data_IF_131671455019
#
_entry.id   IF_131671455019
#
_cell.length_a   1.000
_cell.length_b   1.000
_cell.length_c   1.000
_cell.angle_alpha   90.00
_cell.angle_beta   90.00
_cell.angle_gamma   90.00
#
_symmetry.space_group_name_H-M   'P 1'
#
loop_
_entity.id
_entity.type
_entity.pdbx_description
1 polymer ?
#
# COMPACT_ATOMS: atom_id res chain seq x y z
N UNK A 1 -51.23 61.55 -27.37
CA UNK A 1 -52.09 61.01 -26.00
C UNK A 1 -50.83 59.85 -25.78
N UNK A 2 -49.73 60.18 -24.79
CA UNK A 2 -48.83 58.99 -24.63
C UNK A 2 -48.15 57.96 -25.11
N UNK A 3 -47.45 57.40 -25.26
CA UNK A 3 -46.60 57.20 -23.22
C UNK A 3 -45.02 57.69 -23.94
N UNK A 4 -44.24 57.76 -22.42
CA UNK A 4 -42.94 57.91 -22.10
C UNK A 4 -41.95 56.34 -22.37
N UNK A 5 -40.52 56.89 -22.59
CA UNK A 5 -39.77 56.17 -22.51
C UNK A 5 -38.54 56.47 -22.17
N UNK A 6 -38.26 56.72 -20.67
CA UNK A 6 -37.06 56.91 -20.00
C UNK A 6 -35.51 55.57 -19.86
N UNK A 7 -34.33 56.10 -21.04
CA UNK A 7 -33.45 55.02 -20.88
C UNK A 7 -32.34 55.62 -20.18
N UNK A 8 -32.80 55.10 -18.78
CA UNK A 8 -30.85 55.56 -18.31
C UNK A 8 -30.23 54.68 -18.47
N UNK A 9 -28.92 55.81 -18.75
CA UNK A 9 -27.73 55.17 -19.15
C UNK A 9 -26.86 55.39 -17.92
N UNK A 10 -26.42 54.11 -16.98
CA UNK A 10 -25.25 54.13 -16.03
C UNK A 10 -24.24 53.63 -16.25
N UNK A 11 -23.17 53.83 -15.61
CA UNK A 11 -22.01 53.64 -16.04
C UNK A 11 -21.34 51.92 -15.45
N UNK A 12 -20.82 51.45 -16.55
CA UNK A 12 -20.10 49.84 -15.84
C UNK A 12 -18.85 50.71 -15.00
N UNK A 13 -18.50 50.51 -13.69
CA UNK A 13 -17.57 51.16 -13.37
C UNK A 13 -17.07 49.27 -13.11
N UNK A 14 -15.72 48.69 -14.00
CA UNK A 14 -15.03 47.87 -13.39
C UNK A 14 -13.93 48.19 -12.38
N UNK A 15 -14.10 47.31 -11.75
CA UNK A 15 -13.07 47.36 -10.12
C UNK A 15 -12.14 45.87 -10.48
N UNK A 16 -10.82 46.38 -11.35
CA UNK A 16 -10.19 45.58 -11.02
C UNK A 16 -9.30 44.72 -10.00
N UNK A 17 -9.76 43.51 -9.80
CA UNK A 17 -8.90 42.82 -8.65
C UNK A 17 -7.36 42.55 -8.84
N UNK A 18 -6.41 42.90 -7.96
CA UNK A 18 -4.88 41.99 -7.92
C UNK A 18 -5.25 40.44 -7.59
N UNK A 19 -4.37 40.30 -8.93
CA UNK A 19 -4.20 38.32 -8.36
C UNK A 19 -3.34 38.14 -7.29
N UNK A 20 -3.55 37.72 -6.25
CA UNK A 20 -2.75 36.91 -5.01
C UNK A 20 -1.60 36.40 -5.75
N UNK A 21 -0.67 36.70 -5.21
CA UNK A 21 0.55 35.66 -6.14
C UNK A 21 0.71 34.21 -4.57
N UNK A 22 -0.18 33.17 -5.27
CA UNK A 22 0.28 32.13 -4.72
C UNK A 22 2.20 31.72 -4.26
N UNK A 23 2.29 32.04 -3.18
CA UNK A 23 3.72 31.29 -2.49
C UNK A 23 3.97 29.86 -2.61
N UNK A 24 4.48 29.52 -3.41
CA UNK A 24 5.11 28.18 -3.36
C UNK A 24 5.57 27.49 -2.06
N UNK A 25 5.07 27.40 -1.35
CA UNK A 25 5.96 26.32 0.03
C UNK A 25 6.57 25.43 -0.52
N UNK A 26 7.66 25.20 -0.32
CA UNK A 26 8.98 24.36 -0.95
C UNK A 26 8.86 23.27 0.47
N UNK A 27 8.24 22.25 0.06
CA UNK A 27 8.53 21.16 1.40
C UNK A 27 9.66 20.84 0.96
N UNK A 28 10.42 20.32 2.39
CA UNK A 28 11.32 19.51 2.35
C UNK A 28 11.24 17.92 1.70
N UNK A 29 12.24 18.07 0.74
CA UNK A 29 12.73 16.55 0.18
C UNK A 29 12.66 15.85 0.55
N UNK A 30 11.51 14.88 1.84
CA UNK A 30 12.47 13.44 2.58
C UNK A 30 12.81 12.90 1.82
N UNK A 31 14.38 12.36 1.88
CA UNK A 31 14.98 11.57 2.02
C UNK A 31 14.46 10.06 2.16
N UNK A 32 13.45 9.24 1.39
CA UNK A 32 13.32 8.00 1.22
C UNK A 32 14.32 7.48 1.71
N UNK A 33 14.27 6.60 2.86
CA UNK A 33 15.62 5.44 3.15
C UNK A 33 14.66 4.52 2.51
N UNK A 34 15.19 4.15 1.44
CA UNK A 34 15.17 3.17 0.79
C UNK A 34 16.14 1.95 0.94
N UNK A 35 15.51 1.03 2.10
CA UNK A 35 15.92 -0.45 2.75
C UNK A 35 15.40 -0.62 1.86
N UNK A 36 16.45 -1.65 1.41
CA UNK A 36 16.84 -2.55 0.30
C UNK A 36 16.24 -4.33 0.73
N UNK A 37 16.02 -5.27 0.21
CA UNK A 37 15.55 -6.55 0.52
C UNK A 37 16.36 -6.92 0.95
N UNK A 38 17.77 -6.74 0.78
CA UNK A 38 19.44 -7.16 1.60
C UNK A 38 18.87 -6.99 3.22
N UNK A 39 18.07 -5.80 3.47
CA UNK A 39 17.41 -5.54 5.18
C UNK A 39 17.04 -6.26 6.03
N UNK A 40 16.09 -6.90 5.06
CA UNK A 40 15.22 -7.87 5.42
C UNK A 40 16.12 -9.45 5.74
N UNK A 41 15.43 -10.23 6.41
CA UNK A 41 16.29 -11.85 6.29
C UNK A 41 16.00 -12.39 5.15
N UNK A 42 16.61 -13.48 5.09
CA UNK A 42 16.00 -14.26 3.93
C UNK A 42 16.10 -16.06 4.29
N UNK A 43 14.71 -16.81 3.98
CA UNK A 43 14.87 -18.36 4.43
C UNK A 43 14.35 -18.62 2.79
N UNK A 44 15.14 -20.09 2.40
CA UNK A 44 14.69 -20.98 1.59
C UNK A 44 13.56 -21.72 1.73
N UNK A 45 12.40 -21.21 0.40
CA UNK A 45 11.27 -21.73 0.29
C UNK A 45 10.97 -23.12 0.64
N UNK A 46 12.18 -24.05 0.52
CA UNK A 46 12.21 -25.47 1.32
C UNK A 46 12.63 -25.45 2.23
N UNK A 47 12.83 -24.38 3.19
CA UNK A 47 12.71 -24.31 4.76
C UNK A 47 11.26 -23.55 5.52
N UNK A 48 10.10 -23.49 4.59
CA UNK A 48 9.36 -22.69 5.52
C UNK A 48 8.45 -24.00 5.57
N UNK A 49 7.32 -23.73 6.45
CA UNK A 49 6.34 -25.11 6.55
C UNK A 49 5.35 -24.88 5.63
N UNK A 50 4.97 -26.41 5.48
CA UNK A 50 4.31 -26.49 4.16
C UNK A 50 3.15 -26.25 3.48
N UNK A 51 3.02 -25.98 5.06
CA UNK A 51 1.29 -24.31 4.77
C UNK A 51 1.79 -23.38 3.96
N UNK A 52 3.10 -22.65 3.62
CA UNK A 52 3.14 -21.71 3.23
C UNK A 52 3.25 -22.17 1.80
N UNK A 53 3.92 -23.29 1.09
CA UNK A 53 3.85 -23.91 0.03
C UNK A 53 2.78 -23.94 -0.80
N UNK A 54 1.50 -24.34 0.16
CA UNK A 54 -0.09 -24.05 -0.39
C UNK A 54 -0.52 -22.99 -0.47
N UNK A 55 0.10 -21.97 0.13
CA UNK A 55 -0.25 -20.30 0.29
C UNK A 55 0.28 -19.87 -0.70
N UNK A 56 1.43 -19.83 -1.12
CA UNK A 56 2.39 -19.68 -2.22
C UNK A 56 1.47 -19.84 -3.63
N UNK A 57 1.28 -21.42 -3.72
CA UNK A 57 0.47 -21.43 -4.94
C UNK A 57 -0.86 -21.13 -5.00
N UNK A 58 -1.94 -20.51 -3.86
CA UNK A 58 -2.95 -20.19 -4.10
C UNK A 58 -2.87 -18.70 -4.39
N UNK A 59 -1.64 -17.83 -4.03
CA UNK A 59 -1.15 -16.73 -4.00
C UNK A 59 -0.89 -16.80 -6.40
N UNK A 60 -0.07 -17.34 -6.46
CA UNK A 60 0.07 -17.93 -7.87
C UNK A 60 -1.06 -17.84 -8.69
N UNK A 61 -2.13 -18.47 -8.45
CA UNK A 61 -3.42 -19.26 -9.02
C UNK A 61 -4.65 -18.23 -8.50
N UNK A 62 -4.38 -16.92 -8.10
CA UNK A 62 -5.38 -16.09 -7.38
C UNK A 62 -6.15 -16.92 -6.49
N UNK A 63 -6.10 -17.18 -5.67
CA UNK A 63 -7.46 -17.82 -4.93
C UNK A 63 -7.74 -19.44 -5.58
N UNK A 64 -9.18 -19.38 -4.88
CA UNK A 64 -9.84 -19.16 -3.68
C UNK A 64 -9.10 -19.08 -2.65
N UNK A 65 -8.65 -18.05 -1.87
CA UNK A 65 -8.34 -18.10 0.18
C UNK A 65 -9.40 -18.18 0.83
N UNK A 66 -8.84 -19.05 1.77
CA UNK A 66 -9.50 -19.75 2.79
C UNK A 66 -9.72 -18.63 3.60
N UNK A 67 -9.25 -17.12 4.01
CA UNK A 67 -9.67 -16.32 4.81
C UNK A 67 -10.70 -15.04 3.91
N UNK A 68 -11.11 -14.13 5.04
CA UNK A 68 -11.91 -13.12 3.83
C UNK A 68 -11.44 -11.90 3.88
N UNK A 69 -9.48 -12.04 4.97
CA UNK A 69 -8.91 -10.95 5.09
C UNK A 69 -7.39 -11.16 4.12
N UNK A 70 -7.31 -12.46 3.32
CA UNK A 70 -6.62 -12.80 2.20
C UNK A 70 -6.65 -12.11 1.12
N UNK A 71 -4.76 -11.15 0.90
CA UNK A 71 -4.85 -10.64 -0.11
C UNK A 71 -5.81 -9.33 -0.10
N UNK A 72 -6.01 -8.65 1.23
CA UNK A 72 -6.12 -7.35 2.08
C UNK A 72 -5.05 -6.58 1.53
N UNK A 73 -4.89 -5.27 1.38
CA UNK A 73 -3.62 -4.50 1.39
C UNK A 73 -2.74 -4.08 2.70
N UNK A 74 -1.66 -5.26 3.09
CA UNK A 74 -0.75 -4.62 3.89
C UNK A 74 0.42 -3.54 3.78
N UNK A 75 0.10 -2.76 5.19
CA UNK A 75 -0.17 -1.41 5.37
C UNK A 75 1.87 -0.60 5.33
N UNK A 76 2.42 -1.93 6.00
CA UNK A 76 3.50 -1.22 6.64
C UNK A 76 3.81 -0.17 7.58
N UNK A 77 3.07 -0.23 8.34
CA UNK A 77 3.14 1.09 9.33
C UNK A 77 4.26 1.05 10.28
N UNK A 78 4.59 -0.04 10.27
CA UNK A 78 5.89 -0.21 11.46
C UNK A 78 7.27 -0.37 10.57
N UNK A 79 7.37 -0.01 9.73
CA UNK A 79 8.28 -0.09 8.37
C UNK A 79 9.67 -1.03 8.49
N UNK A 80 8.67 -2.55 8.78
CA UNK A 80 9.42 -3.24 8.65
C UNK A 80 9.95 -4.30 8.07
N UNK A 81 9.05 -3.53 6.40
CA UNK A 81 9.73 -4.27 5.32
C UNK A 81 9.99 -3.02 4.76
N UNK A 82 10.40 -2.87 3.21
CA UNK A 82 10.82 -1.66 2.70
C UNK A 82 10.03 -0.51 2.71
N UNK A 83 10.30 0.54 2.70
CA UNK A 83 9.32 1.60 2.55
C UNK A 83 8.99 1.85 0.72
N UNK A 84 7.58 1.50 0.62
CA UNK A 84 6.80 1.62 -0.86
C UNK A 84 5.60 2.27 -0.52
N UNK A 85 4.71 2.43 -1.63
CA UNK A 85 3.88 3.37 -1.74
C UNK A 85 2.50 2.45 -1.22
N UNK A 86 1.32 3.10 -0.82
CA UNK A 86 0.16 1.89 -0.37
C UNK A 86 -0.25 1.38 -1.27
N UNK A 87 -0.32 0.47 -0.75
CA UNK A 87 -1.24 -0.91 -1.41
C UNK A 87 -0.01 -1.58 -2.57
N UNK A 88 0.92 -1.08 -2.13
CA UNK A 88 2.52 -2.02 -2.71
C UNK A 88 2.54 -3.67 -2.04
N UNK A 89 2.11 -3.67 -1.06
CA UNK A 89 2.32 -5.36 -0.13
C UNK A 89 0.68 -5.58 0.30
N UNK A 90 0.50 -7.06 -0.31
CA UNK A 90 -0.45 -7.59 0.33
C UNK A 90 -0.34 -9.11 1.09
N UNK A 91 -1.37 -9.09 1.80
CA UNK A 91 -1.33 -10.13 3.26
C UNK A 91 -1.96 -11.55 2.92
N UNK A 92 -1.38 -12.76 3.30
CA UNK A 92 -1.82 -13.90 2.95
C UNK A 92 -1.98 -14.63 4.06
N UNK A 93 -3.09 -15.66 4.42
CA UNK A 93 -2.76 -16.28 5.92
C UNK A 93 -1.65 -17.62 5.24
N UNK A 94 -0.97 -18.06 6.15
CA UNK A 94 -0.03 -19.48 6.26
C UNK A 94 -1.28 -20.36 7.17
N UNK A 95 -1.63 -21.35 7.14
CA UNK A 95 -2.28 -21.75 7.93
C UNK A 95 -1.53 -22.71 8.91
N UNK A 96 -1.91 -22.33 10.18
CA UNK A 96 -1.16 -23.02 11.07
C UNK A 96 -2.11 -24.18 11.83
N UNK A 97 -1.61 -25.65 11.58
CA UNK A 97 -1.73 -26.66 12.09
C UNK A 97 -2.96 -27.19 13.38
N UNK A 98 -4.39 -27.29 13.80
CA UNK A 98 -5.10 -27.32 14.78
C UNK A 98 -5.12 -25.69 15.38
N UNK A 99 -4.63 -24.56 14.77
CA UNK A 99 -5.22 -23.29 14.72
C UNK A 99 -6.52 -23.16 14.82
N UNK A 100 -7.72 -23.02 15.83
CA UNK A 100 -9.37 -22.48 15.98
C UNK A 100 -9.62 -21.45 14.94
N UNK A 101 -7.94 -20.21 14.84
CA UNK A 101 -8.40 -19.31 13.73
C UNK A 101 -6.93 -19.05 13.15
N UNK A 102 -7.09 -17.86 11.93
CA UNK A 102 -5.86 -17.63 11.33
C UNK A 102 -4.43 -18.15 12.06
N UNK A 103 -3.92 -17.78 13.09
CA UNK A 103 -2.98 -17.93 13.66
C UNK A 103 -1.90 -16.68 13.27
N UNK A 104 -0.58 -16.89 13.59
CA UNK A 104 0.11 -15.54 13.39
C UNK A 104 1.21 -15.80 12.12
N UNK A 105 1.05 -16.78 11.30
CA UNK A 105 1.88 -17.02 10.28
C UNK A 105 1.63 -16.33 8.79
N UNK A 106 1.92 -15.32 7.99
CA UNK A 106 1.89 -15.02 7.12
C UNK A 106 2.49 -15.29 5.89
N UNK A 107 2.17 -14.97 4.83
CA UNK A 107 2.82 -14.45 3.28
C UNK A 107 2.44 -12.99 3.24
N UNK A 108 3.45 -12.03 2.63
CA UNK A 108 3.42 -10.71 2.54
C UNK A 108 4.29 -10.60 0.97
N UNK A 109 3.14 -10.61 0.13
CA UNK A 109 3.76 -10.50 -1.36
C UNK A 109 4.00 -8.99 -1.51
N UNK A 110 4.93 -8.28 -2.45
CA UNK A 110 5.26 -6.95 -2.78
C UNK A 110 5.01 -7.17 -4.84
N UNK A 111 4.37 -6.29 -5.05
CA UNK A 111 4.23 -5.42 -6.29
C UNK A 111 5.36 -6.12 -7.52
N UNK A 112 6.44 -6.54 -6.92
CA UNK A 112 7.66 -6.57 -7.67
C UNK A 112 8.07 -7.98 -7.37
N UNK A 113 7.05 -8.62 -7.07
CA UNK A 113 7.29 -10.26 -7.12
C UNK A 113 7.72 -10.97 -5.66
N UNK A 114 8.33 -9.95 -5.12
CA UNK A 114 9.06 -10.37 -3.71
C UNK A 114 7.83 -10.85 -2.93
N UNK A 115 8.04 -12.13 -2.15
CA UNK A 115 7.33 -13.18 -1.17
C UNK A 115 8.10 -12.87 0.20
N UNK A 116 7.56 -12.22 1.09
CA UNK A 116 7.87 -12.53 2.31
C UNK A 116 7.06 -13.62 3.16
N UNK A 117 8.03 -13.90 4.21
CA UNK A 117 7.64 -14.93 5.63
C UNK A 117 7.51 -14.59 6.25
N UNK A 118 6.46 -14.17 7.60
CA UNK A 118 6.04 -13.94 8.82
C UNK A 118 5.72 -15.13 9.42
N UNK A 119 6.71 -15.92 10.73
CA UNK A 119 5.80 -16.60 11.95
C UNK A 119 5.20 -15.81 13.05
N UNK A 120 5.85 -14.53 13.27
CA UNK A 120 4.87 -13.87 14.17
C UNK A 120 4.57 -12.59 14.14
N UNK A 121 3.72 -12.85 13.47
CA UNK A 121 2.08 -11.96 13.01
C UNK A 121 2.69 -10.21 12.59
N UNK A 122 3.86 -9.87 12.00
CA UNK A 122 4.31 -9.04 11.39
C UNK A 122 5.88 -8.58 12.08
N UNK A 123 5.77 -9.29 13.83
CA UNK A 123 6.92 -8.52 14.34
C UNK A 123 8.51 -8.75 13.24
N UNK A 124 8.43 -9.73 12.46
CA UNK A 124 10.05 -10.13 12.05
C UNK A 124 9.41 -10.79 10.46
N UNK A 125 10.20 -10.27 9.52
CA UNK A 125 10.24 -11.11 7.99
C UNK A 125 11.59 -12.02 7.98
N UNK A 126 11.18 -12.18 6.87
CA UNK A 126 12.41 -13.20 5.74
C UNK A 126 11.93 -13.31 4.28
N UNK A 127 12.55 -12.48 3.47
CA UNK A 127 12.04 -12.65 1.86
C UNK A 127 12.52 -14.30 1.81
N UNK A 128 11.53 -14.83 1.02
CA UNK A 128 11.55 -16.38 0.07
C UNK A 128 12.60 -16.08 -0.51
N UNK A 129 13.62 -16.79 -0.66
CA UNK A 129 14.27 -17.58 -1.76
C UNK A 129 13.47 -18.72 -2.40
N UNK A 130 13.40 -18.46 -3.93
CA UNK A 130 12.79 -19.45 -4.73
C UNK A 130 13.69 -20.59 -5.59
N UNK A 131 15.60 -19.91 -5.00
CA UNK A 131 16.27 -20.55 -6.11
C UNK A 131 17.45 -21.54 -5.17
N UNK A 132 17.01 -21.53 -3.68
CA UNK A 132 16.98 -22.88 -2.76
C UNK A 132 15.77 -23.71 -2.33
#
# INVERSE_FOLDING_TARGET
MLVAGTLLLGPASLLATPADAATAHVAPARTAVVVRHLDVGSVCESNLPSQADDTLQLIADGGPFPYPEDGEVFRNDEHVLPSEPSGYYHEYTVTTPGAGNRGTRRIVTGEDGTDYYTADHYESFDAVDFSC
#
